data_IF_576331706793
#
_entry.id   IF_576331706793
#
_cell.length_a   1.000
_cell.length_b   1.000
_cell.length_c   1.000
_cell.angle_alpha   90.00
_cell.angle_beta   90.00
_cell.angle_gamma   90.00
#
_symmetry.space_group_name_H-M   'P 1'
#
loop_
_entity.id
_entity.type
_entity.pdbx_description
1 polymer ?
#
# COMPACT_ATOMS: atom_id res chain seq x y z
N UNK A 1 4.54 4.89 17.23
CA UNK A 1 3.19 4.50 16.82
C UNK A 1 3.24 5.42 15.72
N UNK A 2 2.51 4.80 15.14
CA UNK A 2 2.41 5.25 13.38
C UNK A 2 0.89 4.50 12.81
N UNK A 3 0.98 4.76 11.25
CA UNK A 3 -0.31 4.50 10.88
C UNK A 3 -0.39 4.86 9.19
N UNK A 4 -1.54 5.21 8.54
CA UNK A 4 -1.77 5.42 6.92
C UNK A 4 -3.23 4.85 7.27
N UNK A 5 -4.02 5.80 6.26
CA UNK A 5 -5.45 6.12 5.73
C UNK A 5 -5.53 6.25 4.33
N UNK A 6 -6.44 5.49 3.94
CA UNK A 6 -6.98 5.90 2.08
C UNK A 6 -8.10 5.65 1.83
N UNK A 7 -8.37 5.15 0.23
CA UNK A 7 -9.69 4.45 -0.17
C UNK A 7 -9.31 3.41 -0.78
N UNK A 8 -10.08 2.16 -0.46
CA UNK A 8 -10.14 1.27 -1.39
C UNK A 8 -10.95 1.36 -2.59
N UNK A 9 -10.50 0.90 -3.69
CA UNK A 9 -11.32 0.93 -5.29
C UNK A 9 -11.46 -0.16 -5.64
N UNK A 10 -11.91 -1.34 -4.99
CA UNK A 10 -11.33 -2.97 -5.76
C UNK A 10 -10.42 -3.31 -5.42
N UNK A 11 -9.87 -3.65 -6.40
CA UNK A 11 -7.81 -4.02 -5.62
C UNK A 11 -6.99 -2.98 -5.42
N UNK A 12 -7.51 -1.55 -6.14
CA UNK A 12 -6.46 -0.78 -5.89
C UNK A 12 -6.28 -0.29 -4.42
N UNK A 13 -5.57 0.51 -4.08
CA UNK A 13 -5.81 1.48 -2.63
C UNK A 13 -5.19 2.48 -2.83
N UNK A 14 -6.00 3.85 -3.10
CA UNK A 14 -5.35 4.97 -2.63
C UNK A 14 -4.77 5.80 -1.26
N UNK A 15 -3.68 5.43 -1.19
CA UNK A 15 -2.87 6.28 -0.05
C UNK A 15 -3.09 7.64 0.04
N UNK A 16 -3.99 8.03 1.12
CA UNK A 16 -4.54 9.41 1.20
C UNK A 16 -2.35 10.01 2.18
N UNK A 17 -2.68 9.42 3.45
CA UNK A 17 -1.55 10.32 4.06
C UNK A 17 -0.97 8.93 5.02
N UNK A 18 0.16 9.39 5.89
CA UNK A 18 0.62 8.41 6.73
C UNK A 18 1.03 9.30 7.87
N UNK A 19 1.13 9.07 9.19
CA UNK A 19 1.70 9.55 10.64
C UNK A 19 2.62 8.64 11.31
N UNK A 20 4.08 9.08 11.81
CA UNK A 20 4.93 8.70 12.79
C UNK A 20 4.74 9.06 13.43
N UNK A 21 4.66 9.14 14.65
CA UNK A 21 4.88 9.52 16.30
C UNK A 21 6.23 8.77 16.71
N UNK A 22 7.03 8.07 16.04
CA UNK A 22 8.49 7.17 16.59
C UNK A 22 9.03 6.86 15.34
N UNK A 23 10.01 6.65 15.12
CA UNK A 23 10.88 6.24 14.25
C UNK A 23 10.66 5.13 13.47
N UNK A 24 10.59 4.87 11.81
CA UNK A 24 9.69 4.35 11.45
C UNK A 24 8.47 3.50 11.69
N UNK A 25 7.76 4.55 12.40
CA UNK A 25 6.73 3.55 12.52
C UNK A 25 5.33 3.09 11.06
N UNK A 26 5.35 4.69 10.72
CA UNK A 26 4.90 4.43 9.26
C UNK A 26 5.17 3.76 8.63
N UNK A 27 6.42 3.71 8.06
CA UNK A 27 7.22 2.40 7.17
C UNK A 27 6.98 0.84 7.64
N UNK A 28 6.45 0.15 8.76
CA UNK A 28 6.49 -0.39 9.31
C UNK A 28 5.05 -0.84 9.03
N UNK A 29 3.85 -0.18 9.49
CA UNK A 29 2.81 0.28 9.05
C UNK A 29 2.37 -0.03 7.74
N UNK A 30 2.93 0.69 6.64
CA UNK A 30 2.98 0.39 5.45
C UNK A 30 3.09 -0.95 4.49
N UNK A 31 5.07 -1.60 5.41
CA UNK A 31 5.07 -2.72 4.93
C UNK A 31 4.34 -3.87 5.53
N UNK A 32 3.32 -4.00 6.58
CA UNK A 32 2.58 -4.62 7.19
C UNK A 32 1.24 -4.92 6.37
N UNK A 33 0.90 -3.35 5.63
CA UNK A 33 -0.68 -3.24 5.22
C UNK A 33 -0.11 -3.81 3.40
N UNK A 34 1.52 -3.49 2.85
CA UNK A 34 1.57 -3.79 1.40
C UNK A 34 1.21 -5.67 1.53
N UNK A 35 1.93 -6.54 2.29
CA UNK A 35 1.98 -7.64 2.28
C UNK A 35 0.42 -8.38 2.83
N UNK A 36 -0.55 -7.66 3.59
CA UNK A 36 -1.84 -8.19 4.15
C UNK A 36 -2.27 -7.82 2.21
N UNK A 37 -2.47 -7.10 1.93
CA UNK A 37 -3.12 -6.05 0.73
C UNK A 37 -3.19 -7.15 -0.53
N UNK A 38 -1.49 -7.54 -0.23
CA UNK A 38 -1.29 -8.75 -1.46
C UNK A 38 -1.62 -9.80 -1.52
N UNK A 39 -1.61 -9.99 -0.21
CA UNK A 39 -2.45 -11.82 0.30
C UNK A 39 -4.06 -12.03 -0.16
N UNK A 40 -4.46 -10.39 0.04
CA UNK A 40 -6.26 -10.32 -0.62
C UNK A 40 -6.15 -9.83 -1.78
N UNK A 41 -5.12 -10.21 -2.51
CA UNK A 41 -5.27 -10.19 -3.89
C UNK A 41 -5.81 -8.38 -4.69
N UNK A 42 -4.91 -7.63 -3.68
CA UNK A 42 -4.91 -6.61 -3.91
C UNK A 42 -3.63 -6.73 -4.80
N UNK A 43 -3.50 -5.32 -6.40
CA UNK A 43 -2.56 -5.37 -6.84
C UNK A 43 -1.86 -4.03 -7.20
N UNK A 44 -2.20 -3.15 -6.64
CA UNK A 44 -1.32 -1.51 -6.49
C UNK A 44 -2.03 -0.55 -5.36
N UNK A 45 -1.20 0.13 -4.93
CA UNK A 45 -0.91 1.12 -3.81
C UNK A 45 -0.49 2.26 -4.18
N UNK A 46 -1.54 3.65 -4.39
CA UNK A 46 -0.88 4.61 -5.01
C UNK A 46 -0.67 5.71 -3.89
N UNK A 47 0.46 5.77 -4.00
CA UNK A 47 1.40 6.80 -2.65
C UNK A 47 1.29 8.47 -3.42
N UNK A 48 0.70 8.53 -4.21
CA UNK A 48 0.38 10.02 -4.69
C UNK A 48 1.77 10.68 -5.26
N UNK A 49 2.14 11.54 -4.78
CA UNK A 49 3.41 12.11 -5.72
C UNK A 49 4.75 11.86 -5.07
N UNK A 50 5.37 11.24 -5.71
CA UNK A 50 6.61 10.40 -5.49
C UNK A 50 7.84 11.84 -4.39
N UNK A 51 8.29 11.47 -3.39
CA UNK A 51 9.41 11.92 -2.67
C UNK A 51 10.26 10.84 -2.58
N UNK A 52 11.31 11.71 -1.72
CA UNK A 52 12.61 10.57 -1.50
C UNK A 52 12.32 9.15 -0.56
N UNK A 53 11.47 9.83 0.19
CA UNK A 53 10.65 8.67 1.47
C UNK A 53 10.02 7.83 0.71
N UNK A 54 9.52 7.88 -0.02
CA UNK A 54 8.99 6.63 -0.67
C UNK A 54 9.82 5.81 -1.35
N UNK A 55 10.62 6.44 -1.95
CA UNK A 55 11.57 5.90 -3.27
C UNK A 55 12.31 4.90 -2.06
N UNK A 56 12.95 5.48 -0.76
CA UNK A 56 13.56 4.57 0.10
C UNK A 56 12.70 3.60 0.80
N UNK A 57 11.02 3.69 -0.06
CA UNK A 57 9.97 2.22 0.42
C UNK A 57 10.23 1.49 -0.53
N UNK A 58 10.90 1.54 -1.69
CA UNK A 58 10.41 1.00 -3.20
C UNK A 58 9.15 0.91 -4.00
N UNK A 59 9.06 2.38 -3.49
CA UNK A 59 8.08 3.09 -4.56
C UNK A 59 8.33 3.55 -6.06
N UNK A 60 7.24 2.76 -6.94
CA UNK A 60 8.07 3.17 -8.51
C UNK A 60 7.05 4.41 -8.73
N UNK A 61 7.47 5.26 -9.89
CA UNK A 61 6.41 6.02 -10.82
C UNK A 61 6.42 5.07 -11.81
N UNK A 62 4.84 5.21 -12.29
CA UNK A 62 3.91 5.13 -13.49
C UNK A 62 3.53 6.08 -14.12
N UNK A 63 3.68 5.91 -15.27
CA UNK A 63 2.91 6.94 -16.23
C UNK A 63 1.60 7.10 -15.80
N UNK A 64 0.68 8.10 -15.73
CA UNK A 64 -0.42 8.53 -16.15
C UNK A 64 -1.59 7.80 -16.28
N UNK A 65 -0.96 7.29 -18.17
CA UNK A 65 -1.35 6.23 -19.22
C UNK A 65 -1.27 4.70 -17.82
N UNK A 66 -0.41 4.52 -17.62
CA UNK A 66 0.07 3.57 -16.95
C UNK A 66 -1.10 3.11 -15.90
N UNK A 67 -0.89 4.25 -15.25
CA UNK A 67 -2.00 4.08 -14.20
C UNK A 67 -3.13 3.89 -13.88
N UNK A 68 -3.79 4.99 -15.54
CA UNK A 68 -5.39 4.74 -15.91
C UNK A 68 -5.39 3.19 -16.36
N UNK A 69 -4.46 2.97 -17.13
CA UNK A 69 -5.14 0.99 -17.38
C UNK A 69 -5.19 0.39 -16.26
N UNK A 70 -4.19 0.54 -15.36
CA UNK A 70 -4.53 -0.37 -13.91
C UNK A 70 -5.54 -0.02 -12.99
N UNK A 71 -5.81 1.24 -12.75
CA UNK A 71 -7.03 1.77 -12.42
C UNK A 71 -8.54 1.49 -12.91
N UNK A 72 -8.50 1.21 -14.72
CA UNK A 72 -9.62 0.75 -14.70
C UNK A 72 -9.69 -1.35 -14.91
N UNK A 73 -8.08 -1.39 -14.82
CA UNK A 73 -8.27 -2.76 -14.89
C UNK A 73 -8.71 -3.64 -13.23
N UNK A 74 -8.67 -2.66 -12.35
CA UNK A 74 -8.60 -3.46 -11.13
C UNK A 74 -9.67 -2.72 -9.86
N UNK A 75 -10.14 -1.54 -10.73
CA UNK A 75 -11.64 -1.08 -9.59
C UNK A 75 -12.71 -1.49 -9.52
N UNK A 76 -13.02 -2.92 -10.77
CA UNK A 76 -14.00 -3.80 -10.44
C UNK A 76 -13.97 -5.10 -9.64
N UNK A 77 -12.98 -5.20 -9.87
CA UNK A 77 -12.20 -6.42 -8.95
C UNK A 77 -12.32 -6.20 -7.27
N UNK A 78 -12.95 -7.22 -6.52
CA UNK A 78 -13.16 -6.89 -5.22
C UNK A 78 -12.01 -7.70 -4.86
N UNK A 79 -11.43 -7.29 -3.81
CA UNK A 79 -10.48 -7.77 -2.94
C UNK A 79 -10.88 -8.92 -2.10
N UNK A 80 -9.97 -9.90 -1.56
CA UNK A 80 -10.90 -11.10 -0.62
C UNK A 80 -11.37 -10.44 0.36
N UNK A 81 -12.73 -11.28 1.06
CA UNK A 81 -13.14 -10.92 1.83
C UNK A 81 -11.99 -10.85 3.13
N UNK A 82 -12.07 -10.21 4.40
CA UNK A 82 -11.73 -10.08 5.36
C UNK A 82 -10.34 -8.89 5.53
N UNK A 83 -10.34 -8.26 4.34
CA UNK A 83 -9.26 -7.38 3.96
C UNK A 83 -9.60 -6.05 4.85
N UNK A 84 -10.32 -5.84 4.92
CA UNK A 84 -10.66 -4.69 5.65
C UNK A 84 -11.65 -4.74 7.09
N UNK A 85 -11.52 -5.87 7.40
CA UNK A 85 -12.23 -5.95 8.93
C UNK A 85 -10.72 -5.88 9.84
N UNK A 86 -11.57 -5.06 11.38
CA UNK A 86 -10.55 -4.55 12.22
C UNK A 86 -9.98 -6.03 12.82
N UNK A 87 -8.87 -6.20 12.78
CA UNK A 87 -7.78 -7.12 13.34
C UNK A 87 -6.47 -6.85 13.15
N UNK A 88 -5.98 -7.57 13.93
CA UNK A 88 -4.51 -7.87 13.81
C UNK A 88 -3.98 -8.37 12.86
N UNK A 89 -3.18 -7.54 11.64
CA UNK A 89 -2.14 -7.96 11.19
C UNK A 89 -1.22 -9.47 11.15
N UNK A 90 -1.50 -10.09 9.89
CA UNK A 90 0.11 -11.47 10.88
C UNK A 90 1.59 -10.62 10.26
N UNK A 91 2.81 -11.00 10.70
CA UNK A 91 4.27 -10.37 10.05
C UNK A 91 4.17 -10.88 9.23
N UNK A 92 4.69 -9.88 7.55
CA UNK A 92 5.09 -10.28 6.86
C UNK A 92 5.74 -11.07 6.76
N UNK A 93 5.88 -12.09 5.47
CA UNK A 93 6.10 -13.02 5.58
C UNK A 93 7.39 -12.59 3.89
N UNK A 94 7.06 -11.67 3.15
CA UNK A 94 7.81 -11.21 2.12
C UNK A 94 8.84 -10.04 2.35
N UNK A 95 9.98 -10.47 2.38
CA UNK A 95 11.24 -9.15 2.31
C UNK A 95 10.74 -8.14 2.03
N UNK A 96 10.98 -7.06 2.99
CA UNK A 96 10.91 -5.83 2.79
C UNK A 96 11.82 -5.25 1.65
N UNK A 97 11.64 -5.34 0.48
CA UNK A 97 12.54 -4.42 -0.36
C UNK A 97 12.58 -3.08 -0.11
N UNK A 98 13.45 -2.93 0.62
CA UNK A 98 14.27 -1.79 1.15
C UNK A 98 15.58 -1.97 1.09
N UNK A 99 16.48 -1.73 0.04
CA UNK A 99 17.89 -1.94 0.46
C UNK A 99 17.99 -0.60 0.37
N UNK A 100 19.28 -0.34 1.51
CA UNK A 100 20.02 0.64 1.87
C UNK A 100 20.48 1.77 0.80
#
# INVERSE_FOLDING_TARGET
MGGLYGISVGQLFCGESMFSLATNASKIALWYFCDHFSRHQGQLIDCQVMNPHLQSLGATTLSREQFIQSLLSFKEKQVLSGCFETQWLATPTSPCAFED
#
